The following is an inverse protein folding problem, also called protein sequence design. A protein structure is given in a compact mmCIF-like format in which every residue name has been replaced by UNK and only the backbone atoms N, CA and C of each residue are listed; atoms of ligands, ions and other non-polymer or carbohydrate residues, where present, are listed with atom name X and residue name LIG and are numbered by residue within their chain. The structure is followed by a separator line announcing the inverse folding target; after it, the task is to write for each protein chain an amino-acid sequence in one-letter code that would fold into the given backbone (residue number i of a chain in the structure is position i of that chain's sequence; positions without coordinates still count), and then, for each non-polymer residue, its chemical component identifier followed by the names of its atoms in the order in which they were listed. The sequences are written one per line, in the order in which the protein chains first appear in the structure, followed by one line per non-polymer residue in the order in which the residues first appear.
data_IF_003867144999
#
_entry.id   IF_003867144999
#
_cell.length_a   1.000
_cell.length_b   1.000
_cell.length_c   1.000
_cell.angle_alpha   90.00
_cell.angle_beta   90.00
_cell.angle_gamma   90.00
#
_symmetry.space_group_name_H-M   'P 1'
#
loop_
_entity.id
_entity.type
_entity.pdbx_description
1 polymer ?
#
# COMPACT_ATOMS: atom_id res chain seq x y z
N UNK A 1 29.46 -51.73 -31.62
CA UNK A 1 29.37 -50.05 -31.85
C UNK A 1 27.74 -49.46 -31.60
N UNK A 2 26.85 -50.09 -30.47
CA UNK A 2 25.19 -49.10 -30.31
C UNK A 2 25.46 -48.61 -29.30
N UNK A 3 25.99 -48.38 -28.07
CA UNK A 3 25.81 -48.12 -26.91
C UNK A 3 26.20 -46.80 -26.80
N UNK A 4 27.20 -46.01 -27.85
CA UNK A 4 27.47 -44.17 -28.04
C UNK A 4 26.40 -43.74 -28.86
N UNK A 5 26.15 -44.28 -29.81
CA UNK A 5 25.10 -43.35 -30.38
C UNK A 5 23.16 -43.49 -29.71
N UNK A 6 23.35 -44.20 -28.44
CA UNK A 6 21.92 -44.31 -27.67
C UNK A 6 22.50 -43.39 -26.67
N UNK A 7 23.57 -43.14 -26.13
CA UNK A 7 23.18 -42.31 -25.18
C UNK A 7 23.71 -41.04 -25.44
N UNK A 8 24.12 -40.64 -26.87
CA UNK A 8 23.80 -39.09 -27.36
C UNK A 8 22.60 -39.10 -27.82
N UNK A 9 21.88 -39.81 -28.51
CA UNK A 9 20.27 -39.49 -28.48
C UNK A 9 19.43 -39.08 -26.92
N UNK A 10 19.76 -39.71 -26.39
CA UNK A 10 19.01 -39.76 -24.95
C UNK A 10 19.43 -38.36 -24.46
N UNK A 11 20.91 -38.15 -24.47
CA UNK A 11 21.79 -36.70 -24.22
C UNK A 11 20.52 -35.57 -25.05
N UNK A 12 20.48 -35.49 -26.16
CA UNK A 12 20.16 -34.96 -27.05
C UNK A 12 18.32 -34.15 -26.92
N UNK A 13 17.63 -35.75 -26.42
CA UNK A 13 16.26 -35.14 -25.94
C UNK A 13 16.54 -34.80 -24.79
N UNK A 14 17.03 -35.18 -23.78
CA UNK A 14 17.18 -34.17 -22.40
C UNK A 14 17.54 -32.96 -22.39
N UNK A 15 18.60 -32.33 -23.44
CA UNK A 15 18.46 -30.88 -23.62
C UNK A 15 17.28 -30.50 -24.16
N UNK A 16 16.75 -31.37 -25.52
CA UNK A 16 15.70 -30.81 -26.06
C UNK A 16 14.34 -30.69 -24.94
N UNK A 17 14.14 -31.02 -23.91
CA UNK A 17 13.63 -30.99 -22.84
C UNK A 17 13.70 -29.97 -21.64
N UNK A 18 14.76 -29.77 -21.90
CA UNK A 18 15.32 -28.79 -20.80
C UNK A 18 14.87 -27.14 -21.50
N UNK A 19 15.18 -27.27 -22.89
CA UNK A 19 15.24 -26.08 -23.12
C UNK A 19 13.56 -25.23 -23.52
N UNK A 20 13.10 -26.78 -23.61
CA UNK A 20 11.27 -26.43 -23.72
C UNK A 20 10.81 -26.24 -22.30
N UNK A 21 11.06 -26.62 -21.43
CA UNK A 21 11.29 -26.36 -19.90
C UNK A 21 11.13 -24.82 -19.90
N UNK A 22 12.77 -24.09 -20.23
CA UNK A 22 12.91 -23.01 -19.80
C UNK A 22 12.49 -21.84 -20.42
N UNK A 23 12.02 -22.60 -21.86
CA UNK A 23 10.67 -21.79 -22.87
C UNK A 23 9.60 -21.04 -22.52
N UNK A 24 8.57 -22.68 -21.73
CA UNK A 24 7.25 -22.20 -21.57
C UNK A 24 7.67 -21.83 -20.29
N UNK A 25 8.59 -21.62 -18.67
CA UNK A 25 8.64 -21.10 -17.67
C UNK A 25 8.51 -19.68 -18.25
N UNK A 26 10.01 -18.82 -18.85
CA UNK A 26 9.98 -17.61 -19.66
C UNK A 26 8.55 -17.04 -20.35
N UNK A 27 8.43 -17.98 -21.01
CA UNK A 27 7.44 -17.29 -21.72
C UNK A 27 5.80 -16.76 -20.55
N UNK A 28 5.79 -18.29 -19.57
CA UNK A 28 4.21 -17.81 -18.54
C UNK A 28 4.81 -16.36 -17.91
N UNK A 29 6.17 -16.59 -17.29
CA UNK A 29 6.69 -15.32 -16.36
C UNK A 29 5.95 -13.89 -17.10
N UNK A 30 6.71 -13.52 -18.45
CA UNK A 30 6.75 -12.82 -19.47
C UNK A 30 4.98 -12.68 -19.96
N UNK A 31 3.93 -13.49 -19.59
CA UNK A 31 2.74 -13.15 -19.77
C UNK A 31 1.77 -13.11 -18.76
N UNK A 32 2.25 -13.25 -17.05
CA UNK A 32 2.08 -13.29 -15.81
C UNK A 32 2.48 -11.77 -15.93
N UNK A 33 3.36 -11.20 -16.08
CA UNK A 33 4.72 -9.61 -16.01
C UNK A 33 3.02 -8.87 -16.76
N UNK A 34 2.93 -9.14 -18.36
CA UNK A 34 2.25 -8.31 -19.23
C UNK A 34 0.81 -8.40 -18.55
N UNK A 35 0.12 -9.62 -17.94
CA UNK A 35 -1.30 -9.03 -17.28
C UNK A 35 -1.03 -8.09 -15.98
N UNK A 36 -0.02 -8.69 -14.84
CA UNK A 36 -0.35 -7.72 -13.57
C UNK A 36 0.24 -6.05 -14.45
N UNK A 37 1.67 -5.71 -15.64
CA UNK A 37 1.66 -4.64 -15.45
C UNK A 37 0.16 -3.63 -16.27
N UNK A 38 -0.66 -4.88 -16.84
CA UNK A 38 -1.92 -4.27 -16.92
C UNK A 38 -1.75 -3.83 -18.74
N UNK A 39 -0.89 -4.51 -19.34
CA UNK A 39 -0.63 -4.09 -21.01
C UNK A 39 -1.89 -5.06 -21.68
N UNK A 40 -2.53 -6.44 -20.86
CA UNK A 40 -3.91 -6.54 -21.70
C UNK A 40 -4.40 -7.20 -20.06
N UNK A 41 -5.92 -7.27 -20.25
CA UNK A 41 -6.78 -7.28 -19.28
C UNK A 41 -6.61 -5.97 -18.57
N UNK A 42 -8.14 -6.13 -17.73
CA UNK A 42 -8.61 -4.82 -17.29
C UNK A 42 -7.85 -4.63 -15.86
N UNK A 43 -6.88 -3.12 -16.09
CA UNK A 43 -6.27 -2.91 -15.49
C UNK A 43 -6.85 -2.38 -14.23
N UNK A 44 -6.82 -2.52 -12.87
CA UNK A 44 -7.58 -1.71 -11.46
C UNK A 44 -6.83 -0.37 -11.58
N UNK A 45 -7.99 0.31 -11.75
CA UNK A 45 -7.23 2.02 -11.46
C UNK A 45 -7.82 2.18 -10.57
N UNK A 46 -7.23 3.33 -10.28
CA UNK A 46 -8.03 4.58 -8.95
C UNK A 46 -9.35 4.95 -9.47
N UNK A 47 -9.58 5.01 -10.44
CA UNK A 47 -11.28 5.03 -10.81
C UNK A 47 -12.31 3.65 -10.62
N UNK A 48 -11.48 2.61 -10.93
CA UNK A 48 -12.65 1.58 -11.10
C UNK A 48 -12.69 0.65 -9.75
N UNK A 49 -11.35 0.99 -8.82
CA UNK A 49 -11.26 1.19 -7.23
C UNK A 49 -12.75 1.73 -6.54
N UNK A 50 -12.61 3.10 -6.76
CA UNK A 50 -13.58 3.83 -6.34
C UNK A 50 -15.06 4.06 -7.34
N UNK A 51 -15.04 3.27 -7.83
CA UNK A 51 -16.51 3.24 -8.87
C UNK A 51 -17.72 3.41 -8.00
N UNK A 52 -18.08 2.34 -6.97
CA UNK A 52 -19.12 2.54 -5.73
C UNK A 52 -19.09 4.07 -4.27
N UNK A 53 -18.20 4.25 -4.78
CA UNK A 53 -18.33 5.61 -3.43
C UNK A 53 -18.78 6.91 -4.42
N UNK A 54 -19.59 7.57 -3.61
CA UNK A 54 -20.25 8.73 -3.80
C UNK A 54 -19.29 9.46 -4.69
N UNK A 55 -19.75 9.98 -5.96
CA UNK A 55 -18.92 11.27 -6.42
C UNK A 55 -18.69 12.53 -5.32
N UNK A 56 -19.95 12.89 -5.44
CA UNK A 56 -19.90 14.36 -4.48
C UNK A 56 -20.76 13.71 -2.98
N UNK A 57 -19.86 14.86 -2.29
CA UNK A 57 -19.72 14.77 -1.21
C UNK A 57 -19.57 16.72 -0.91
N UNK A 58 -20.27 16.64 0.64
CA UNK A 58 -20.19 18.40 1.17
C UNK A 58 -18.53 19.18 0.74
N UNK A 59 -18.88 20.04 -0.38
CA UNK A 59 -18.08 21.17 -0.43
C UNK A 59 -17.15 21.96 0.62
N UNK A 60 -15.61 21.48 0.47
CA UNK A 60 -14.95 22.17 1.80
C UNK A 60 -14.57 21.09 2.60
N UNK A 61 -15.33 19.64 2.66
CA UNK A 61 -15.15 18.44 3.68
C UNK A 61 -13.98 17.67 2.55
N UNK A 62 -13.65 16.66 3.30
CA UNK A 62 -13.01 15.81 2.72
C UNK A 62 -14.27 14.47 2.39
N UNK A 63 -13.99 13.40 1.65
CA UNK A 63 -14.81 12.72 0.72
C UNK A 63 -14.88 11.75 1.87
N UNK A 64 -13.83 11.44 2.90
CA UNK A 64 -13.57 10.45 3.83
C UNK A 64 -13.15 11.20 5.42
N UNK A 65 -13.24 10.90 6.24
CA UNK A 65 -13.06 11.41 7.42
C UNK A 65 -13.25 13.09 7.24
N UNK A 66 -14.96 13.15 6.96
CA UNK A 66 -15.47 14.41 6.45
C UNK A 66 -15.11 15.17 8.32
N UNK A 67 -15.72 14.66 9.44
CA UNK A 67 -15.06 15.20 10.96
C UNK A 67 -14.44 14.79 11.66
N UNK A 68 -13.92 15.90 11.95
CA UNK A 68 -12.27 15.76 12.67
C UNK A 68 -11.86 17.85 13.34
N UNK A 69 -10.82 17.32 13.91
CA UNK A 69 -10.03 18.49 14.80
C UNK A 69 -8.40 18.13 14.63
N UNK A 70 -8.65 19.72 14.51
CA UNK A 70 -6.94 19.34 14.37
C UNK A 70 -5.97 19.58 15.63
N UNK A 71 -4.60 19.14 16.11
CA UNK A 71 -3.78 19.43 17.11
C UNK A 71 -2.26 19.81 16.65
N UNK A 72 -1.41 20.49 17.90
CA UNK A 72 -0.17 20.81 17.77
C UNK A 72 0.62 19.58 18.60
N UNK A 73 1.57 19.55 18.93
CA UNK A 73 2.66 18.87 19.77
C UNK A 73 3.95 18.90 19.32
N UNK A 74 4.67 18.19 20.08
CA UNK A 74 6.26 17.78 20.15
C UNK A 74 6.29 16.10 20.40
N UNK A 75 6.72 15.96 19.06
CA UNK A 75 7.42 14.25 18.97
C UNK A 75 8.70 14.25 19.89
N UNK A 76 9.20 13.48 20.86
CA UNK A 76 10.13 13.01 21.52
C UNK A 76 10.60 11.99 21.46
N UNK A 77 12.07 12.02 20.12
CA UNK A 77 12.49 10.79 20.31
C UNK A 77 13.14 9.73 21.34
N UNK A 78 13.20 8.65 21.58
CA UNK A 78 13.84 7.96 22.32
C UNK A 78 15.09 7.64 21.71
N UNK A 79 15.22 8.11 20.57
CA UNK A 79 16.31 7.85 20.23
C UNK A 79 17.14 6.02 19.63
N UNK A 80 15.67 5.37 20.39
CA UNK A 80 15.66 4.02 19.83
C UNK A 80 15.90 3.86 18.48
N UNK A 81 15.48 4.46 18.17
CA UNK A 81 14.96 4.40 16.22
C UNK A 81 16.18 4.44 15.32
N UNK A 82 17.12 5.70 15.55
CA UNK A 82 18.39 5.33 15.14
C UNK A 82 19.35 4.44 14.35
N UNK A 83 18.98 2.81 15.36
CA UNK A 83 19.93 1.90 14.26
C UNK A 83 18.77 0.53 13.44
N UNK A 84 17.83 1.97 13.09
CA UNK A 84 16.72 0.96 12.26
C UNK A 84 16.42 2.06 11.37
N UNK A 85 16.51 2.92 11.16
CA UNK A 85 15.93 4.30 10.53
C UNK A 85 16.84 5.18 10.16
N UNK A 86 17.25 5.57 9.15
CA UNK A 86 17.86 7.32 9.07
C UNK A 86 17.43 8.44 8.78
N UNK A 87 15.95 8.16 9.30
CA UNK A 87 15.03 9.51 9.10
C UNK A 87 15.16 10.32 10.84
N UNK A 88 15.15 11.77 10.03
CA UNK A 88 15.63 12.54 11.09
C UNK A 88 15.15 13.02 11.81
N UNK A 89 13.83 12.53 11.83
CA UNK A 89 12.58 12.58 12.74
C UNK A 89 12.58 12.25 14.46
N UNK A 90 13.08 10.45 13.95
CA UNK A 90 13.95 9.67 14.76
C UNK A 90 15.25 10.26 15.99
N UNK A 91 15.85 10.93 15.33
CA UNK A 91 17.25 11.59 15.94
C UNK A 91 17.03 12.81 16.35
N UNK A 92 15.91 13.59 16.45
CA UNK A 92 16.03 14.71 17.12
C UNK A 92 15.18 14.65 18.64
N UNK A 93 15.55 15.47 19.28
CA UNK A 93 15.24 15.93 20.87
C UNK A 93 13.53 15.88 20.72
N UNK A 94 13.38 17.35 19.90
CA UNK A 94 11.90 17.79 19.58
C UNK A 94 11.34 17.71 18.61
N UNK A 95 10.59 17.18 17.71
CA UNK A 95 10.48 17.17 16.64
C UNK A 95 8.62 17.85 16.32
N UNK A 96 7.99 19.46 16.08
CA UNK A 96 7.50 19.63 15.36
C UNK A 96 6.08 18.77 15.04
N UNK A 97 4.92 18.70 15.62
CA UNK A 97 4.00 17.64 14.90
C UNK A 97 2.48 18.97 14.74
N UNK A 98 1.68 18.73 13.71
CA UNK A 98 0.63 18.54 13.28
C UNK A 98 0.37 17.53 13.34
N UNK A 99 -1.01 17.42 14.02
CA UNK A 99 -1.99 16.38 13.59
C UNK A 99 -3.47 16.61 13.39
N UNK A 100 -4.50 15.53 13.07
CA UNK A 100 -5.90 15.70 13.15
C UNK A 100 -6.41 14.44 13.07
N UNK A 101 -7.04 14.51 14.65
CA UNK A 101 -8.31 13.34 14.98
C UNK A 101 -9.45 13.44 13.75
N UNK A 102 -9.75 12.12 13.15
CA UNK A 102 -11.27 12.15 12.53
C UNK A 102 -11.89 10.78 12.97
N UNK A 103 -13.45 10.95 12.44
CA UNK A 103 -13.96 10.19 12.53
C UNK A 103 -13.78 9.18 10.84
N UNK A 104 -13.90 7.78 11.06
CA UNK A 104 -13.68 6.98 9.21
C UNK A 104 -15.11 7.51 8.71
N UNK A 105 -16.50 8.48 9.17
CA UNK A 105 -17.21 8.59 8.53
C UNK A 105 -17.20 9.85 7.01
N UNK A 106 -17.82 9.25 6.41
CA UNK A 106 -17.79 10.49 5.01
C UNK A 106 -18.56 11.93 5.21
N UNK A 107 -19.68 11.95 6.63
CA UNK A 107 -20.40 12.72 7.05
C UNK A 107 -19.53 13.99 7.76
N UNK A 108 -19.45 14.82 7.38
CA UNK A 108 -18.79 16.16 8.14
C UNK A 108 -19.21 16.45 9.46
N UNK A 109 -21.13 16.16 9.67
CA UNK A 109 -21.66 16.54 11.02
C UNK A 109 -22.06 15.30 11.68
N UNK A 110 -20.96 14.13 11.40
CA UNK A 110 -22.05 12.44 11.90
C UNK A 110 -21.79 12.81 13.30
N UNK A 111 -22.57 12.09 14.60
CA UNK A 111 -22.20 12.10 16.16
C UNK A 111 -21.08 11.47 16.12
N UNK A 112 -20.22 11.51 17.24
CA UNK A 112 -18.62 10.93 17.88
C UNK A 112 -19.00 9.41 17.50
N UNK A 113 -20.18 9.10 17.63
CA UNK A 113 -20.44 7.50 18.12
C UNK A 113 -21.13 6.63 17.15
N UNK A 114 -20.78 7.18 15.96
CA UNK A 114 -21.20 6.88 14.66
C UNK A 114 -20.90 5.69 13.82
N UNK A 115 -19.18 5.53 14.36
CA UNK A 115 -18.27 4.85 13.48
C UNK A 115 -17.61 4.30 14.56
N UNK A 116 -17.27 2.84 14.56
CA UNK A 116 -15.94 2.29 15.40
C UNK A 116 -14.52 2.82 14.74
N UNK A 117 -14.48 2.97 13.93
CA UNK A 117 -13.36 3.65 12.84
C UNK A 117 -13.26 5.18 13.28
N UNK A 118 -11.63 5.62 14.30
CA UNK A 118 -11.62 6.63 14.86
C UNK A 118 -9.70 6.46 14.20
N UNK A 119 -9.62 7.37 13.92
CA UNK A 119 -8.25 8.14 12.89
C UNK A 119 -7.39 9.12 13.71
N UNK A 120 -6.27 8.64 13.40
CA UNK A 120 -5.48 10.02 13.72
C UNK A 120 -4.13 9.92 12.41
N UNK A 121 -3.90 11.40 11.53
CA UNK A 121 -3.36 11.87 11.07
C UNK A 121 -1.77 12.70 11.48
N UNK A 122 -1.06 12.71 11.72
CA UNK A 122 0.37 12.81 11.82
C UNK A 122 1.24 14.01 11.45
N UNK A 123 2.11 14.81 11.06
CA UNK A 123 3.11 15.33 10.59
C UNK A 123 4.51 15.55 11.45
N UNK A 124 5.24 15.19 11.44
CA UNK A 124 6.58 15.29 12.03
C UNK A 124 7.56 16.28 10.76
N UNK A 125 7.62 17.52 11.55
CA UNK A 125 8.68 18.40 10.20
C UNK A 125 9.65 18.26 10.95
N UNK A 126 10.74 17.75 10.72
CA UNK A 126 12.09 18.05 10.93
C UNK A 126 12.93 19.10 10.81
N UNK A 127 14.06 19.33 11.48
CA UNK A 127 15.01 20.65 11.16
C UNK A 127 15.49 20.58 10.04
N UNK A 128 15.94 20.42 8.83
CA UNK A 128 15.96 20.27 7.92
C UNK A 128 14.40 20.68 7.01
N UNK A 129 13.58 20.37 7.14
CA UNK A 129 11.98 20.94 6.28
C UNK A 129 11.65 19.49 6.28
N UNK A 130 11.98 18.71 6.12
CA UNK A 130 11.52 17.42 5.59
C UNK A 130 10.46 17.06 6.76
N UNK A 131 9.77 16.42 5.74
CA UNK A 131 8.35 15.94 6.44
C UNK A 131 7.58 14.60 6.28
N UNK A 132 7.35 13.66 7.63
CA UNK A 132 7.07 12.48 7.90
C UNK A 132 5.72 12.19 8.28
N UNK A 133 4.54 11.89 7.54
CA UNK A 133 3.67 12.33 7.16
C UNK A 133 2.69 10.60 7.41
N UNK A 134 2.31 10.39 8.94
CA UNK A 134 1.68 8.97 9.39
C UNK A 134 -0.04 9.49 9.22
N UNK A 135 -1.04 8.65 8.25
CA UNK A 135 -2.38 8.54 8.57
C UNK A 135 -2.53 6.86 9.27
N UNK A 136 -3.33 6.92 10.59
CA UNK A 136 -3.18 5.60 11.10
C UNK A 136 -4.87 5.94 11.50
N UNK A 137 -5.49 4.46 11.27
CA UNK A 137 -6.32 4.23 12.49
C UNK A 137 -6.13 3.43 13.82
N UNK A 138 -7.33 3.34 14.45
CA UNK A 138 -7.46 2.46 15.82
C UNK A 138 -7.12 1.60 15.05
N UNK A 139 -8.02 0.61 13.84
CA UNK A 139 -7.67 -0.73 13.35
C UNK A 139 -6.72 -0.98 13.13
N UNK A 140 -6.15 -2.10 13.39
CA UNK A 140 -4.38 -2.57 13.44
C UNK A 140 -4.59 -3.11 11.76
N UNK A 141 -5.58 -3.30 11.12
CA UNK A 141 -5.61 -3.85 9.50
C UNK A 141 -6.87 -3.00 9.37
N UNK A 142 -6.40 -3.02 7.46
CA UNK A 142 -7.48 -2.66 6.48
C UNK A 142 -8.02 -3.28 6.10
N UNK A 143 -9.34 -3.51 6.47
CA UNK A 143 -10.41 -4.45 5.85
C UNK A 143 -10.86 -3.77 4.36
N UNK A 144 -10.13 -4.21 2.88
CA UNK A 144 -10.34 -3.90 1.88
C UNK A 144 -11.96 -3.53 1.44
N UNK A 145 -12.44 -2.10 0.73
CA UNK A 145 -14.09 -2.27 1.04
C UNK A 145 -14.47 -3.36 0.04
N UNK A 146 -15.10 -4.34 0.88
CA UNK A 146 -16.13 -5.17 0.59
C UNK A 146 -17.42 -4.15 1.59
N UNK A 147 -17.58 -3.34 0.66
CA UNK A 147 -19.06 -2.94 1.04
C UNK A 147 -19.89 -3.19 0.20
N UNK A 148 -20.15 -4.37 -0.14
CA UNK A 148 -21.53 -5.06 -0.06
C UNK A 148 -21.93 -5.63 0.48
N UNK A 149 -23.36 -5.81 0.98
CA UNK A 149 -24.34 -6.37 2.31
C UNK A 149 -24.10 -4.96 3.22
N UNK A 150 -24.86 -4.39 3.46
CA UNK A 150 -26.47 -4.42 3.58
C UNK A 150 -26.78 -2.80 2.51
#
# INVERSE_FOLDING_TARGET
MKKSSLVTYLKGKRVLLILIGITLISGILVLAFAYTAGLFGGRITTQTFLQDIPKTYPAGYRRAHGKGICFEGTFRASGQAVPYSIARVFAQQNVPVIGRFSLGSPDPYAPDNSTRTVSMAAMLTADDGEQWRMKLNNEPFLLPVMQKVF
#
